data_IF_369442316862
#
_entry.id   IF_369442316862
#
_cell.length_a   1.000
_cell.length_b   1.000
_cell.length_c   1.000
_cell.angle_alpha   90.00
_cell.angle_beta   90.00
_cell.angle_gamma   90.00
#
_symmetry.space_group_name_H-M   'P 1'
#
loop_
_entity.id
_entity.type
_entity.pdbx_description
1 polymer ?
#
# COMPACT_ATOMS: atom_id res chain seq x y z
N UNK A 1 25.12 -2.96 -42.43
CA UNK A 1 24.44 -1.64 -41.45
C UNK A 1 23.06 -2.35 -41.89
N UNK A 2 22.18 -2.47 -41.08
CA UNK A 2 21.93 -2.91 -39.83
C UNK A 2 20.89 -4.15 -39.42
N UNK A 3 20.64 -4.93 -38.67
CA UNK A 3 19.92 -6.09 -38.80
C UNK A 3 19.93 -5.66 -36.99
N UNK A 4 19.79 -4.07 -36.59
CA UNK A 4 19.27 -4.28 -34.91
C UNK A 4 18.17 -4.99 -34.70
N UNK A 5 18.79 -6.52 -34.12
CA UNK A 5 18.16 -7.00 -33.12
C UNK A 5 17.42 -6.24 -32.01
N UNK A 6 16.57 -6.57 -31.65
CA UNK A 6 15.85 -5.54 -30.04
C UNK A 6 16.20 -6.71 -29.18
N UNK A 7 16.46 -5.99 -27.52
CA UNK A 7 16.83 -7.01 -26.14
C UNK A 7 16.26 -8.54 -26.09
N UNK A 8 16.78 -9.02 -26.21
CA UNK A 8 15.78 -10.74 -26.26
C UNK A 8 14.96 -10.96 -25.06
N UNK A 9 15.21 -9.81 -23.68
CA UNK A 9 14.19 -10.19 -22.93
C UNK A 9 13.05 -9.03 -22.93
N UNK A 10 12.86 -8.46 -24.46
CA UNK A 10 11.88 -8.08 -24.32
C UNK A 10 10.58 -9.05 -24.74
N UNK A 11 10.60 -10.51 -25.34
CA UNK A 11 9.13 -11.35 -25.00
C UNK A 11 8.86 -11.93 -23.96
N UNK A 12 9.59 -11.18 -23.19
CA UNK A 12 9.79 -11.69 -21.48
C UNK A 12 9.50 -13.29 -21.13
N UNK A 13 10.48 -14.29 -21.99
CA UNK A 13 10.31 -15.05 -22.43
C UNK A 13 10.54 -16.39 -20.92
N UNK A 14 10.74 -15.53 -19.63
CA UNK A 14 11.43 -16.39 -18.69
C UNK A 14 9.97 -16.72 -17.95
N UNK A 15 9.12 -18.04 -17.72
CA UNK A 15 8.12 -18.22 -17.00
C UNK A 15 8.34 -18.01 -15.33
N UNK A 16 6.99 -18.64 -14.73
CA UNK A 16 7.20 -18.87 -13.54
C UNK A 16 8.50 -17.99 -12.15
N UNK A 17 8.49 -16.66 -13.15
CA UNK A 17 9.13 -15.72 -12.01
C UNK A 17 10.40 -15.88 -12.38
N UNK A 18 10.96 -16.72 -13.71
CA UNK A 18 12.42 -16.91 -14.09
C UNK A 18 12.72 -15.13 -14.29
N UNK A 19 14.04 -15.24 -14.28
CA UNK A 19 14.51 -13.92 -13.97
C UNK A 19 15.50 -13.73 -15.45
N UNK A 20 15.18 -12.87 -16.60
CA UNK A 20 15.59 -12.84 -17.74
C UNK A 20 16.73 -12.14 -17.76
N UNK A 21 18.20 -12.38 -18.07
CA UNK A 21 19.36 -11.55 -18.22
C UNK A 21 20.12 -11.99 -20.46
N UNK A 22 19.80 -11.04 -20.34
CA UNK A 22 20.48 -11.01 -21.87
C UNK A 22 22.09 -11.91 -22.06
N UNK A 23 22.03 -12.66 -22.66
CA UNK A 23 23.38 -13.31 -23.13
C UNK A 23 23.64 -12.96 -24.54
N UNK A 24 25.04 -11.78 -24.60
CA UNK A 24 25.33 -11.17 -25.84
C UNK A 24 24.05 -10.59 -26.73
N UNK A 25 23.86 -9.96 -27.85
CA UNK A 25 23.13 -9.12 -28.49
C UNK A 25 21.96 -9.88 -28.55
N UNK A 26 21.89 -10.92 -28.96
CA UNK A 26 21.03 -11.99 -29.54
C UNK A 26 20.49 -12.80 -28.60
N UNK A 27 21.03 -13.24 -27.86
CA UNK A 27 20.54 -14.73 -26.70
C UNK A 27 20.42 -14.44 -25.36
N UNK A 28 19.49 -15.38 -24.77
CA UNK A 28 19.06 -14.75 -23.13
C UNK A 28 19.13 -16.06 -22.23
N UNK A 29 19.01 -16.03 -21.05
CA UNK A 29 19.18 -16.76 -19.89
C UNK A 29 18.34 -16.52 -18.97
N UNK A 30 17.52 -17.58 -18.65
CA UNK A 30 16.45 -17.58 -17.61
C UNK A 30 17.18 -17.97 -16.49
N UNK A 31 17.10 -17.20 -15.08
CA UNK A 31 17.79 -17.92 -13.77
C UNK A 31 16.27 -18.43 -13.29
N UNK A 32 16.22 -19.97 -13.05
CA UNK A 32 14.77 -20.18 -12.40
C UNK A 32 15.18 -20.89 -11.05
N UNK A 33 16.34 -20.38 -10.07
CA UNK A 33 17.22 -20.45 -8.98
C UNK A 33 15.79 -20.43 -7.82
N UNK A 34 15.81 -21.49 -7.57
CA UNK A 34 14.62 -21.68 -6.30
C UNK A 34 13.21 -21.70 -6.65
N UNK A 35 12.47 -21.32 -8.13
CA UNK A 35 11.60 -21.93 -8.49
C UNK A 35 10.82 -23.22 -8.27
N UNK A 36 11.65 -23.84 -8.18
CA UNK A 36 11.02 -25.22 -8.35
C UNK A 36 10.85 -25.33 -10.14
N UNK A 37 11.04 -24.97 -11.07
CA UNK A 37 11.13 -25.52 -12.39
C UNK A 37 12.30 -24.90 -13.09
N UNK A 38 12.10 -25.69 -14.08
CA UNK A 38 13.61 -25.49 -14.85
C UNK A 38 13.11 -25.65 -16.26
N UNK A 39 14.38 -25.64 -17.29
CA UNK A 39 14.15 -25.38 -18.46
C UNK A 39 14.99 -24.11 -19.23
N UNK A 40 14.39 -24.15 -20.48
CA UNK A 40 15.14 -22.77 -21.30
C UNK A 40 14.28 -21.34 -20.66
N UNK A 41 13.10 -21.52 -20.29
CA UNK A 41 12.16 -20.75 -20.17
C UNK A 41 11.69 -20.83 -18.64
N UNK A 42 12.11 -21.66 -17.80
CA UNK A 42 11.27 -21.81 -16.44
C UNK A 42 10.35 -22.50 -17.08
N UNK A 43 10.22 -23.45 -17.78
CA UNK A 43 8.65 -23.82 -18.54
C UNK A 43 8.58 -25.11 -17.57
N UNK A 44 9.33 -25.97 -17.00
CA UNK A 44 9.26 -27.48 -16.95
C UNK A 44 9.41 -27.57 -15.16
N UNK A 45 8.25 -28.37 -14.77
CA UNK A 45 7.85 -28.08 -13.00
C UNK A 45 8.80 -29.58 -12.81
N UNK A 46 9.20 -29.13 -11.62
CA UNK A 46 9.94 -30.20 -10.88
C UNK A 46 9.23 -31.51 -10.73
N UNK A 47 9.59 -32.51 -10.40
CA UNK A 47 7.95 -33.57 -10.08
C UNK A 47 7.27 -33.31 -8.74
N UNK A 48 7.94 -32.78 -7.61
CA UNK A 48 7.29 -31.76 -6.43
C UNK A 48 6.41 -30.99 -6.47
N UNK A 49 6.69 -30.25 -7.42
CA UNK A 49 5.91 -29.33 -8.42
C UNK A 49 4.82 -29.42 -8.61
N UNK A 50 4.85 -30.03 -9.49
CA UNK A 50 3.88 -31.22 -10.38
C UNK A 50 2.72 -31.33 -9.81
N UNK A 51 3.03 -32.14 -8.92
CA UNK A 51 2.04 -32.80 -7.39
C UNK A 51 1.44 -31.77 -6.86
N UNK A 52 2.22 -30.45 -6.29
CA UNK A 52 1.51 -29.81 -5.90
C UNK A 52 0.51 -28.81 -6.37
N UNK A 53 0.97 -28.10 -7.95
CA UNK A 53 0.27 -27.45 -8.95
C UNK A 53 -1.03 -28.30 -9.54
N UNK A 54 -0.57 -29.53 -9.11
CA UNK A 54 -2.49 -31.07 -9.53
C UNK A 54 -3.08 -30.81 -8.20
N UNK A 55 -2.88 -30.42 -6.89
CA UNK A 55 -3.65 -30.41 -6.14
C UNK A 55 -4.19 -29.11 -5.58
N UNK A 56 -3.45 -27.55 -6.35
CA UNK A 56 -3.74 -26.17 -5.95
C UNK A 56 -5.10 -25.99 -6.72
N UNK A 57 -6.00 -25.96 -6.29
CA UNK A 57 -7.74 -25.65 -6.61
C UNK A 57 -7.31 -23.70 -7.33
N UNK A 58 -7.98 -23.58 -8.18
CA UNK A 58 -8.04 -22.37 -8.90
C UNK A 58 -8.45 -21.50 -8.02
N UNK A 59 -8.54 -19.83 -8.29
CA UNK A 59 -8.62 -19.16 -7.75
C UNK A 59 -10.18 -18.58 -7.67
N UNK A 60 -10.78 -19.19 -8.65
CA UNK A 60 -12.40 -18.95 -8.39
C UNK A 60 -13.07 -20.19 -7.53
N UNK A 61 -11.95 -21.90 -7.54
CA UNK A 61 -12.66 -22.73 -6.35
C UNK A 61 -12.15 -22.32 -5.58
N UNK A 62 -11.10 -21.75 -4.77
CA UNK A 62 -10.73 -21.72 -3.65
C UNK A 62 -12.10 -20.46 -3.12
N UNK A 63 -12.29 -19.39 -4.14
CA UNK A 63 -12.98 -17.98 -3.67
C UNK A 63 -14.62 -18.87 -3.51
N UNK A 64 -14.92 -19.48 -4.01
CA UNK A 64 -16.00 -20.14 -3.86
C UNK A 64 -16.48 -21.08 -2.42
N UNK A 65 -15.15 -21.95 -2.35
CA UNK A 65 -15.43 -22.72 -1.28
C UNK A 65 -15.06 -21.60 0.18
N UNK A 66 -14.42 -20.52 -0.03
CA UNK A 66 -14.53 -19.55 0.94
C UNK A 66 -15.95 -18.97 1.61
N UNK A 67 -16.86 -18.53 0.20
CA UNK A 67 -17.46 -17.71 0.90
C UNK A 67 -19.32 -18.57 0.40
N UNK A 68 -19.24 -19.64 0.25
CA UNK A 68 -20.45 -20.49 -0.47
C UNK A 68 -21.14 -21.24 1.07
N UNK A 69 -20.00 -21.74 1.96
CA UNK A 69 -20.01 -22.98 3.03
C UNK A 69 -19.81 -22.34 4.67
N UNK A 70 -20.79 -20.81 4.71
CA UNK A 70 -20.96 -20.45 5.57
C UNK A 70 -21.15 -21.28 7.25
N UNK A 71 -21.55 -22.44 6.95
CA UNK A 71 -22.32 -23.67 8.29
C UNK A 71 -20.71 -24.23 8.58
N UNK A 72 -20.19 -24.48 7.60
CA UNK A 72 -18.79 -25.33 8.16
C UNK A 72 -17.44 -24.11 8.34
N UNK A 73 -17.52 -22.64 7.95
CA UNK A 73 -16.99 -22.25 8.38
C UNK A 73 -17.30 -21.67 10.08
N UNK A 74 -18.48 -21.71 9.76
CA UNK A 74 -18.77 -21.37 11.53
C UNK A 74 -18.05 -22.52 12.71
N UNK A 75 -18.61 -23.55 12.56
CA UNK A 75 -18.20 -24.73 13.10
C UNK A 75 -15.93 -24.85 12.95
N UNK A 76 -15.67 -24.59 11.63
CA UNK A 76 -14.19 -24.36 11.78
C UNK A 76 -13.85 -23.03 12.66
N UNK A 77 -14.34 -21.98 12.67
CA UNK A 77 -13.96 -21.18 13.36
C UNK A 77 -14.01 -21.20 14.89
N UNK A 78 -15.29 -21.89 15.48
CA UNK A 78 -14.83 -22.81 16.96
C UNK A 78 -13.47 -23.48 17.61
N UNK A 79 -12.91 -24.08 16.31
CA UNK A 79 -11.48 -24.14 16.73
C UNK A 79 -10.06 -23.19 16.35
N UNK A 80 -10.07 -22.18 17.24
CA UNK A 80 -9.03 -21.27 17.08
C UNK A 80 -7.77 -21.85 16.65
N UNK A 81 -7.31 -22.88 17.12
CA UNK A 81 -5.68 -23.60 16.44
C UNK A 81 -6.01 -24.20 14.87
N UNK A 82 -7.13 -24.36 14.57
CA UNK A 82 -7.48 -24.58 12.66
C UNK A 82 -7.75 -22.85 11.87
N UNK A 83 -7.93 -22.19 12.80
CA UNK A 83 -8.01 -20.67 12.30
C UNK A 83 -6.87 -20.49 11.93
N UNK A 84 -6.24 -20.46 12.84
CA UNK A 84 -4.43 -19.86 13.37
C UNK A 84 -3.97 -20.88 11.98
N UNK A 85 -4.01 -22.08 12.30
CA UNK A 85 -3.15 -22.62 11.15
C UNK A 85 -3.33 -22.13 9.43
N UNK A 86 -4.81 -22.22 8.83
CA UNK A 86 -5.15 -21.53 7.89
C UNK A 86 -4.53 -20.11 7.75
N UNK A 87 -4.94 -19.39 8.47
CA UNK A 87 -4.59 -18.12 8.81
C UNK A 87 -2.90 -17.94 8.43
N UNK A 88 -2.43 -18.55 9.00
CA UNK A 88 -0.80 -18.54 9.06
C UNK A 88 -0.27 -19.08 7.76
N UNK A 89 -0.94 -19.99 7.23
CA UNK A 89 -0.84 -20.11 5.24
C UNK A 89 -1.09 -19.25 4.49
N UNK A 90 -2.67 -18.55 4.61
CA UNK A 90 -2.63 -16.76 3.89
C UNK A 90 -1.66 -16.64 3.95
N UNK A 91 -0.99 -15.69 4.98
CA UNK A 91 0.00 -14.95 5.32
C UNK A 91 1.22 -15.50 4.34
N UNK A 92 1.84 -16.66 4.37
CA UNK A 92 3.05 -17.49 3.81
C UNK A 92 2.44 -17.35 2.71
N UNK A 93 1.68 -17.91 2.15
CA UNK A 93 1.46 -17.83 0.38
C UNK A 93 1.57 -16.52 -0.06
N UNK A 94 0.69 -15.71 0.86
CA UNK A 94 0.63 -13.88 0.37
C UNK A 94 2.38 -12.68 -0.04
N UNK A 95 2.52 -13.07 1.25
CA UNK A 95 3.77 -13.07 1.86
C UNK A 95 4.92 -12.99 0.60
N UNK A 96 4.53 -14.48 0.09
CA UNK A 96 5.93 -15.21 -0.87
C UNK A 96 5.88 -14.47 -2.23
N UNK A 97 4.43 -13.41 -2.53
CA UNK A 97 4.61 -13.12 -3.49
C UNK A 97 5.27 -11.73 -3.87
N UNK A 98 5.95 -11.26 -2.40
CA UNK A 98 6.20 -9.73 -2.47
C UNK A 98 8.29 -10.12 -2.51
N UNK A 99 8.90 -9.21 -2.76
CA UNK A 99 10.25 -9.31 -3.11
C UNK A 99 10.65 -8.44 -1.85
N UNK A 100 11.65 -8.77 -0.84
CA UNK A 100 11.94 -8.16 -0.10
C UNK A 100 13.63 -8.82 0.10
N UNK A 101 14.34 -8.13 0.47
CA UNK A 101 14.26 -6.28 -0.24
C UNK A 101 13.67 -6.56 -1.64
N UNK A 102 13.46 -5.03 -1.89
CA UNK A 102 13.01 -4.84 -3.29
C UNK A 102 13.63 -4.98 -4.59
N UNK A 103 13.36 -5.93 -5.59
CA UNK A 103 14.02 -6.25 -6.16
C UNK A 103 13.90 -5.08 -7.69
N UNK A 104 13.19 -4.48 -7.97
CA UNK A 104 12.94 -3.39 -9.40
C UNK A 104 12.44 -1.90 -8.93
N UNK A 105 12.72 -0.99 -9.47
CA UNK A 105 11.81 0.06 -9.50
C UNK A 105 11.76 0.83 -10.68
N UNK A 106 11.25 2.31 -11.12
CA UNK A 106 10.60 2.45 -12.70
C UNK A 106 12.13 2.49 -13.21
N UNK A 107 13.61 2.52 -12.42
CA UNK A 107 14.50 2.97 -13.56
C UNK A 107 15.55 1.78 -13.36
N UNK A 108 14.86 0.53 -12.62
CA UNK A 108 15.98 -0.19 -12.37
C UNK A 108 15.16 -1.68 -12.82
N UNK A 109 15.51 -2.41 -14.10
CA UNK A 109 14.82 -3.46 -14.52
C UNK A 109 15.78 -4.81 -14.13
N UNK A 110 16.66 -4.70 -13.12
CA UNK A 110 17.75 -5.46 -12.46
C UNK A 110 17.66 -5.15 -10.93
N UNK A 111 18.15 -6.32 -10.13
CA UNK A 111 18.76 -6.22 -8.50
C UNK A 111 19.55 -5.27 -8.79
N UNK A 112 19.22 -4.27 -7.91
CA UNK A 112 20.20 -3.24 -7.57
C UNK A 112 20.44 -3.15 -5.72
N UNK A 113 21.69 -2.25 -5.36
CA UNK A 113 21.77 -1.90 -4.18
C UNK A 113 20.59 -0.38 -3.93
N UNK A 114 20.47 0.07 -5.09
CA UNK A 114 20.15 1.60 -5.15
C UNK A 114 18.14 1.07 -4.60
N UNK A 115 17.93 0.31 -5.85
CA UNK A 115 16.83 -0.54 -5.73
C UNK A 115 16.42 -1.20 -4.51
N UNK A 116 17.17 -1.40 -3.83
CA UNK A 116 16.82 -2.47 -2.60
C UNK A 116 16.81 -1.20 -1.28
N UNK A 117 18.07 0.06 -1.44
CA UNK A 117 17.82 0.75 -0.39
C UNK A 117 17.27 2.28 -0.47
N UNK A 118 17.25 2.76 -1.60
CA UNK A 118 16.66 4.03 -2.12
C UNK A 118 15.54 4.02 -1.94
N UNK A 119 14.62 4.10 -0.65
CA UNK A 119 13.29 4.77 -0.34
C UNK A 119 12.55 5.27 -0.85
N UNK A 120 13.38 5.87 -1.96
CA UNK A 120 12.71 7.44 -2.86
C UNK A 120 11.73 6.77 -3.96
N UNK A 121 11.89 5.92 -4.24
CA UNK A 121 11.17 5.13 -5.01
C UNK A 121 9.98 3.88 -4.82
N UNK A 122 9.14 3.74 -5.54
CA UNK A 122 8.08 3.26 -5.09
C UNK A 122 8.79 2.17 -5.78
N UNK A 123 8.50 0.56 -5.53
CA UNK A 123 8.95 -0.44 -5.64
C UNK A 123 8.29 -1.51 -6.85
N UNK A 124 8.76 -1.97 -7.66
CA UNK A 124 7.85 -2.71 -8.73
C UNK A 124 8.22 -4.29 -8.50
N UNK A 125 6.58 -4.75 -8.20
CA UNK A 125 6.73 -6.47 -8.63
C UNK A 125 7.41 -6.87 -9.71
N UNK A 126 7.07 -6.42 -11.04
CA UNK A 126 7.98 -6.78 -12.25
C UNK A 126 8.74 -5.61 -12.94
N UNK A 127 9.62 -5.93 -13.48
CA UNK A 127 10.19 -5.27 -14.30
C UNK A 127 9.75 -3.95 -14.88
N UNK A 128 10.73 -3.17 -15.17
CA UNK A 128 9.62 -1.93 -16.47
C UNK A 128 10.33 -2.83 -17.89
N UNK A 129 9.49 -2.26 -18.63
CA UNK A 129 9.78 -2.71 -19.84
C UNK A 129 11.02 -2.00 -20.91
N UNK A 130 11.75 -2.78 -21.51
CA UNK A 130 13.16 -2.32 -21.68
C UNK A 130 12.74 -1.22 -22.46
N UNK A 131 13.76 -0.15 -22.64
CA UNK A 131 13.26 1.39 -23.57
C UNK A 131 13.75 0.83 -24.57
N UNK A 132 15.02 0.22 -25.02
CA UNK A 132 14.92 -0.35 -26.94
C UNK A 132 13.83 -1.51 -26.92
N UNK A 133 12.85 -1.93 -26.45
CA UNK A 133 12.03 -3.03 -26.68
C UNK A 133 10.96 -2.38 -28.14
N UNK A 134 10.54 -2.93 -29.34
CA UNK A 134 10.00 -2.47 -29.92
C UNK A 134 9.08 -2.04 -30.07
N UNK A 135 8.22 -2.49 -29.06
CA UNK A 135 6.57 -2.08 -28.82
C UNK A 135 6.85 -1.58 -27.52
N UNK A 136 5.96 -0.35 -26.91
CA UNK A 136 5.78 -0.10 -25.34
C UNK A 136 5.51 -1.60 -24.26
N UNK A 137 4.71 -2.51 -25.16
CA UNK A 137 4.31 -3.42 -24.29
C UNK A 137 5.21 -4.87 -24.70
N UNK A 138 6.60 -4.28 -24.98
CA UNK A 138 7.88 -5.44 -25.36
C UNK A 138 7.77 -5.73 -26.74
N UNK A 139 7.62 -7.02 -27.37
CA UNK A 139 7.55 -7.32 -28.78
C UNK A 139 6.04 -7.36 -29.44
N UNK A 140 4.88 -7.65 -28.42
CA UNK A 140 3.26 -7.76 -28.96
C UNK A 140 2.80 -6.33 -28.91
N UNK A 141 1.99 -6.26 -29.64
CA UNK A 141 1.09 -4.78 -30.12
C UNK A 141 1.54 -3.84 -31.20
N UNK A 142 0.87 -2.60 -30.80
CA UNK A 142 0.85 -1.61 -32.14
C UNK A 142 2.27 -0.52 -30.96
N UNK A 143 3.28 0.04 -31.87
CA UNK A 143 4.10 0.99 -31.84
C UNK A 143 3.53 1.99 -30.73
N UNK A 144 2.21 2.15 -30.79
CA UNK A 144 2.02 3.47 -30.49
C UNK A 144 0.78 2.66 -29.30
N UNK A 145 0.29 3.32 -27.86
CA UNK A 145 -0.63 2.90 -27.32
C UNK A 145 -1.69 3.47 -27.83
N UNK A 146 -3.24 3.37 -26.94
CA UNK A 146 -4.49 3.91 -26.97
C UNK A 146 -4.14 5.42 -26.39
N UNK A 147 -4.94 6.51 -26.99
CA UNK A 147 -5.31 7.36 -26.05
C UNK A 147 -5.67 7.05 -24.88
N UNK A 148 -5.36 7.63 -23.40
CA UNK A 148 -5.98 7.52 -22.11
C UNK A 148 -7.05 8.15 -22.51
N UNK A 149 -7.21 9.33 -23.38
CA UNK A 149 -8.30 9.89 -22.89
C UNK A 149 -9.38 9.40 -23.86
N UNK A 150 -9.56 8.46 -24.89
CA UNK A 150 -10.27 7.80 -25.56
C UNK A 150 -10.65 6.53 -24.60
N UNK A 151 -9.76 6.04 -24.02
CA UNK A 151 -10.12 4.80 -22.69
C UNK A 151 -10.98 5.16 -22.00
N UNK A 152 -10.38 6.37 -21.27
CA UNK A 152 -11.34 6.62 -20.44
C UNK A 152 -12.73 6.63 -20.41
N UNK A 153 -12.95 7.35 -22.04
CA UNK A 153 -14.66 7.46 -21.97
C UNK A 153 -15.37 6.92 -22.56
N UNK A 154 -14.34 5.69 -22.65
CA UNK A 154 -15.18 4.28 -23.52
C UNK A 154 -15.45 3.55 -22.85
N UNK A 155 -14.26 3.41 -21.61
CA UNK A 155 -14.61 1.77 -20.43
C UNK A 155 -14.44 2.38 -18.88
N UNK A 156 -14.02 3.46 -18.60
CA UNK A 156 -14.14 4.02 -17.32
C UNK A 156 -15.49 5.21 -16.62
N UNK A 157 -15.20 5.78 -18.15
CA UNK A 157 -16.74 6.76 -17.48
C UNK A 157 -17.85 5.94 -17.01
N UNK A 158 -18.15 6.48 -16.06
CA UNK A 158 -19.70 5.90 -15.61
C UNK A 158 -20.60 6.59 -16.01
N UNK A 159 -21.39 6.11 -16.85
CA UNK A 159 -23.01 6.74 -17.73
C UNK A 159 -23.97 6.19 -16.30
N UNK A 160 -23.82 5.51 -15.72
CA UNK A 160 -24.88 4.71 -14.65
C UNK A 160 -24.53 4.39 -13.08
N UNK A 161 -25.05 5.18 -12.27
CA UNK A 161 -24.22 4.55 -11.05
C UNK A 161 -24.36 2.71 -10.76
N UNK A 162 -23.56 1.87 -10.59
CA UNK A 162 -23.83 0.35 -10.38
C UNK A 162 -23.59 0.18 -8.85
N UNK A 163 -24.73 0.21 -7.69
CA UNK A 163 -23.88 0.04 -6.64
C UNK A 163 -23.30 -1.10 -6.23
N UNK A 164 -22.63 -1.09 -5.40
CA UNK A 164 -21.72 -2.39 -5.40
C UNK A 164 -22.81 -3.69 -4.36
N UNK A 165 -22.32 -4.71 -5.12
CA UNK A 165 -22.94 -6.15 -5.17
C UNK A 165 -23.40 -6.40 -3.13
N UNK A 166 -21.60 -5.82 -2.45
CA UNK A 166 -21.79 -6.28 -1.17
C UNK A 166 -22.81 -5.33 -0.70
N UNK A 167 -23.12 -4.22 -0.76
CA UNK A 167 -23.65 -3.17 -0.62
C UNK A 167 -23.00 -2.34 0.97
N UNK A 168 -21.45 -2.21 0.42
CA UNK A 168 -20.64 -1.17 1.27
C UNK A 168 -21.41 0.12 1.71
N UNK A 169 -21.09 0.57 2.81
CA UNK A 169 -21.11 2.09 2.71
C UNK A 169 -20.33 2.82 2.69
N UNK A 170 -20.56 3.91 2.10
CA UNK A 170 -19.26 5.05 1.26
C UNK A 170 -18.22 5.30 3.01
N UNK A 171 -18.49 4.35 4.08
CA UNK A 171 -17.07 4.47 5.08
C UNK A 171 -16.16 3.68 4.89
N UNK A 172 -16.13 2.64 4.05
CA UNK A 172 -15.41 1.55 3.34
C UNK A 172 -14.35 2.25 2.53
N UNK A 173 -14.60 3.03 1.44
CA UNK A 173 -14.13 3.69 0.50
C UNK A 173 -13.51 4.38 1.22
N UNK A 174 -14.12 5.49 2.31
CA UNK A 174 -13.79 6.50 3.10
C UNK A 174 -12.17 6.22 3.98
N UNK A 175 -12.28 5.01 4.57
CA UNK A 175 -11.24 4.48 5.08
C UNK A 175 -10.06 4.24 4.51
N UNK A 176 -10.66 3.12 3.47
CA UNK A 176 -8.99 2.98 2.27
C UNK A 176 -8.89 4.40 1.94
N UNK A 177 -9.69 5.02 1.46
CA UNK A 177 -8.36 6.68 1.05
C UNK A 177 -7.86 6.96 2.50
N UNK A 178 -8.41 7.13 3.68
CA UNK A 178 -7.55 7.25 4.66
C UNK A 178 -5.96 6.73 5.09
N UNK A 179 -6.83 5.56 5.12
CA UNK A 179 -5.43 4.19 5.53
C UNK A 179 -4.34 4.57 4.27
N UNK A 180 -4.70 4.32 3.16
CA UNK A 180 -3.81 4.27 2.05
C UNK A 180 -2.74 5.47 1.48
N UNK A 181 -3.57 6.79 2.05
CA UNK A 181 -2.67 8.26 1.87
C UNK A 181 -1.31 8.11 2.46
N UNK A 182 -1.57 7.54 3.86
CA UNK A 182 -0.43 6.98 4.52
C UNK A 182 1.07 6.79 3.69
N UNK A 183 1.06 5.79 3.46
CA UNK A 183 1.84 5.31 2.30
C UNK A 183 2.14 5.25 0.80
N UNK A 184 0.83 6.21 0.43
CA UNK A 184 0.58 6.53 -1.25
C UNK A 184 0.82 7.79 -1.36
N UNK A 185 2.12 8.48 -1.33
CA UNK A 185 2.53 9.53 -0.89
C UNK A 185 3.72 9.91 -2.48
N UNK A 186 2.90 10.36 -3.84
CA UNK A 186 3.91 10.51 -4.87
C UNK A 186 4.41 11.74 -4.83
N UNK A 187 6.08 11.98 -5.08
CA UNK A 187 6.67 13.20 -5.33
C UNK A 187 6.30 13.79 -6.85
N UNK A 188 5.38 14.51 -6.44
CA UNK A 188 4.95 15.02 -7.94
C UNK A 188 6.09 15.74 -8.72
N UNK A 189 6.76 16.64 -8.24
CA UNK A 189 8.14 16.88 -8.30
C UNK A 189 9.61 16.46 -9.23
N UNK A 190 9.73 14.92 -8.65
CA UNK A 190 10.35 13.86 -8.91
C UNK A 190 9.70 13.02 -9.99
N UNK A 191 8.57 12.68 -9.85
CA UNK A 191 7.40 12.12 -10.95
C UNK A 191 7.23 10.89 -10.88
N UNK A 192 6.39 10.18 -10.96
CA UNK A 192 5.45 9.17 -10.66
C UNK A 192 5.87 7.96 -10.23
N UNK A 193 7.15 7.76 -10.54
CA UNK A 193 8.03 6.80 -10.03
C UNK A 193 8.62 7.33 -8.49
N UNK A 194 8.27 8.32 -7.79
CA UNK A 194 9.01 8.68 -6.47
C UNK A 194 7.81 8.96 -5.11
N UNK A 195 8.11 8.78 -3.92
CA UNK A 195 7.56 8.40 -2.95
C UNK A 195 8.26 9.17 -2.07
N UNK A 196 7.57 10.05 -1.02
CA UNK A 196 7.88 10.83 0.52
C UNK A 196 7.47 10.13 1.66
N UNK A 197 6.87 8.35 1.60
CA UNK A 197 6.52 8.24 3.07
C UNK A 197 7.29 6.93 3.30
N UNK A 198 7.05 6.39 3.99
CA UNK A 198 7.59 5.57 5.21
C UNK A 198 7.40 3.73 4.54
N UNK A 199 7.08 3.92 3.60
CA UNK A 199 6.90 2.47 2.82
C UNK A 199 6.00 1.36 3.59
N UNK A 200 4.97 1.87 4.62
CA UNK A 200 4.41 0.74 5.60
C UNK A 200 2.97 1.93 6.33
N UNK A 201 2.88 1.00 7.39
CA UNK A 201 1.79 1.49 8.40
C UNK A 201 2.45 2.11 9.41
N UNK A 202 2.76 3.28 9.50
CA UNK A 202 3.26 4.19 10.02
C UNK A 202 2.69 5.28 10.98
N UNK A 203 1.46 5.46 10.49
CA UNK A 203 0.51 6.71 10.99
C UNK A 203 0.87 7.72 10.43
N UNK A 204 1.74 8.10 10.05
CA UNK A 204 2.25 9.85 9.34
C UNK A 204 0.90 10.25 8.32
N UNK A 205 0.10 9.62 8.62
CA UNK A 205 -1.14 10.35 8.19
C UNK A 205 -1.73 11.10 9.54
N UNK A 206 -1.56 10.55 10.64
CA UNK A 206 -2.28 11.32 11.88
C UNK A 206 -0.58 11.63 12.43
N UNK A 207 0.53 11.58 12.59
CA UNK A 207 1.20 12.36 13.15
C UNK A 207 2.57 13.12 12.15
N UNK A 208 2.21 13.51 11.12
CA UNK A 208 3.25 13.94 9.94
C UNK A 208 4.14 13.20 9.61
N UNK A 209 5.02 13.45 8.23
CA UNK A 209 6.20 12.64 7.54
C UNK A 209 7.78 12.71 8.30
N UNK A 210 7.86 14.08 9.24
CA UNK A 210 8.51 13.97 9.68
C UNK A 210 8.98 14.47 11.31
N UNK A 211 10.22 14.81 11.81
CA UNK A 211 10.07 15.09 13.18
C UNK A 211 9.47 16.35 13.41
N UNK A 212 10.20 17.83 12.86
CA UNK A 212 9.24 18.76 12.69
C UNK A 212 7.54 18.62 13.12
N UNK A 213 7.31 18.55 11.64
CA UNK A 213 5.71 18.44 11.75
C UNK A 213 5.33 17.74 12.79
N UNK A 214 5.65 16.79 12.99
CA UNK A 214 5.02 15.74 14.78
C UNK A 214 5.08 16.32 15.91
N UNK A 215 6.28 17.54 15.85
CA UNK A 215 6.77 18.32 16.76
C UNK A 215 5.55 19.70 17.21
N UNK A 216 5.48 19.99 15.90
CA UNK A 216 4.39 21.20 15.50
C UNK A 216 2.90 20.85 15.86
N UNK A 217 2.28 19.01 15.61
CA UNK A 217 1.22 18.62 16.17
C UNK A 217 0.76 18.42 17.48
N UNK A 218 2.22 18.38 18.18
CA UNK A 218 1.88 17.52 19.27
C UNK A 218 1.87 19.11 20.57
N UNK A 219 0.85 18.75 21.86
CA UNK A 219 0.92 19.37 22.69
C UNK A 219 1.89 19.72 23.88
N UNK A 220 2.57 18.66 23.79
CA UNK A 220 4.08 18.52 24.72
C UNK A 220 3.10 18.78 26.13
N UNK A 221 2.40 18.35 26.13
CA UNK A 221 1.28 18.45 27.61
C UNK A 221 0.68 17.03 27.81
N UNK A 222 1.31 16.29 28.62
CA UNK A 222 0.76 14.96 28.69
C UNK A 222 0.61 13.71 27.64
N UNK A 223 1.45 14.04 27.00
CA UNK A 223 1.87 12.87 25.39
C UNK A 223 0.79 12.89 24.39
N UNK A 224 -0.25 14.08 25.08
CA UNK A 224 -1.08 14.72 23.83
C UNK A 224 -0.62 15.50 22.00
N UNK A 225 -1.93 15.14 21.08
CA UNK A 225 -1.54 16.11 20.54
C UNK A 225 -2.86 17.30 21.03
N UNK A 226 -1.87 18.20 20.06
CA UNK A 226 -2.57 19.74 20.16
C UNK A 226 -4.42 19.35 19.88
N UNK A 227 -5.35 20.19 20.23
CA UNK A 227 -6.66 19.67 19.70
C UNK A 227 -7.17 21.36 20.09
N UNK A 228 -8.36 21.22 19.91
CA UNK A 228 -9.44 22.39 20.27
C UNK A 228 -10.93 21.76 19.99
N UNK A 229 -11.13 22.84 21.21
CA UNK A 229 -12.72 22.27 21.32
C UNK A 229 -14.16 23.34 20.25
N UNK A 230 -14.76 22.96 19.80
CA UNK A 230 -15.87 23.66 18.78
C UNK A 230 -17.27 22.61 18.91
N UNK A 231 -18.37 23.66 19.80
CA UNK A 231 -19.71 23.33 20.44
C UNK A 231 -19.77 22.22 20.89
N UNK A 232 -18.46 22.04 21.86
CA UNK A 232 -18.45 21.23 22.91
C UNK A 232 -17.74 19.99 22.48
N UNK A 233 -17.22 19.25 20.95
CA UNK A 233 -16.59 18.41 20.61
C UNK A 233 -15.10 19.11 20.29
N UNK A 234 -14.39 17.51 20.58
CA UNK A 234 -12.77 17.65 20.39
C UNK A 234 -12.33 17.64 18.28
N UNK A 235 -12.00 18.54 18.02
CA UNK A 235 -11.21 18.93 16.72
C UNK A 235 -9.74 18.84 16.76
N UNK A 236 -9.14 18.80 15.42
CA UNK A 236 -7.63 19.16 15.56
C UNK A 236 -7.50 20.59 15.34
N UNK A 237 -6.30 21.22 15.64
CA UNK A 237 -6.37 22.46 15.80
C UNK A 237 -6.30 22.93 14.68
N UNK A 238 -6.10 24.64 14.52
CA UNK A 238 -6.17 25.62 13.38
C UNK A 238 -4.77 25.63 13.49
N UNK A 239 -4.89 25.55 11.66
CA UNK A 239 -3.62 26.05 11.01
C UNK A 239 -2.43 26.82 11.90
N UNK A 240 -3.39 28.30 11.99
CA UNK A 240 -2.24 29.34 12.93
C UNK A 240 -1.91 28.84 13.93
N UNK A 241 -2.57 27.66 14.82
CA UNK A 241 -2.04 27.11 16.22
C UNK A 241 -0.89 25.87 15.86
N UNK A 242 -0.96 25.13 14.70
CA UNK A 242 0.24 24.31 14.45
C UNK A 242 0.46 24.64 13.23
N UNK A 243 1.78 25.25 12.49
CA UNK A 243 2.03 25.65 11.32
C UNK A 243 2.53 24.80 10.65
N UNK A 244 2.10 23.14 10.27
CA UNK A 244 1.92 22.30 9.30
C UNK A 244 1.97 22.95 7.65
N UNK A 245 2.99 21.84 7.12
CA UNK A 245 2.54 22.09 5.78
C UNK A 245 0.68 21.41 5.39
N UNK A 246 -0.05 22.58 4.91
CA UNK A 246 -1.34 21.85 4.40
C UNK A 246 -1.77 22.50 3.05
N UNK A 247 -2.09 21.78 2.02
CA UNK A 247 -2.71 21.97 1.11
C UNK A 247 -4.52 22.75 1.30
N UNK A 248 -4.87 24.01 1.26
CA UNK A 248 -6.10 24.76 0.99
C UNK A 248 -5.85 25.45 -0.79
N UNK A 249 -7.33 25.50 -0.79
CA UNK A 249 -7.58 26.62 -1.69
C UNK A 249 -7.39 27.64 -1.61
N UNK A 250 -7.07 28.63 -2.62
CA UNK A 250 -7.05 29.96 -2.42
C UNK A 250 -8.06 31.03 -1.78
N UNK A 251 -7.76 31.64 -1.05
CA UNK A 251 -8.71 32.34 -0.49
C UNK A 251 -9.74 31.67 0.66
N UNK A 252 -9.13 30.09 1.13
CA UNK A 252 -9.84 29.84 2.28
C UNK A 252 -9.91 30.28 3.65
N UNK A 253 -10.81 30.76 4.57
CA UNK A 253 -10.86 31.70 5.77
C UNK A 253 -9.62 31.11 6.78
N UNK A 254 -9.09 31.58 7.48
CA UNK A 254 -8.34 30.98 8.72
C UNK A 254 -8.99 30.47 10.05
N UNK A 255 -10.32 30.28 9.74
CA UNK A 255 -11.16 30.07 10.60
C UNK A 255 -11.35 28.83 10.45
N UNK A 256 -11.63 28.09 8.83
CA UNK A 256 -11.37 26.80 7.93
C UNK A 256 -10.33 26.39 7.86
N UNK A 257 -9.50 26.73 8.23
CA UNK A 257 -8.00 26.07 8.30
C UNK A 257 -7.73 25.01 9.56
N UNK A 258 -7.53 23.86 9.05
CA UNK A 258 -7.06 22.69 10.16
C UNK A 258 -5.81 22.13 9.99
N UNK A 259 -5.33 22.11 11.13
CA UNK A 259 -3.66 21.31 10.63
C UNK A 259 -4.23 19.88 11.01
N UNK A 260 -3.18 19.36 9.98
CA UNK A 260 -3.50 17.37 10.15
C UNK A 260 -1.76 17.04 9.65
N UNK A 261 -1.95 15.36 10.06
CA UNK A 261 -0.74 14.51 9.91
C UNK A 261 -0.59 14.86 8.47
N UNK A 262 -1.47 14.95 7.54
CA UNK A 262 -1.67 14.48 6.12
C UNK A 262 -2.09 16.48 5.51
N UNK A 263 -1.14 16.45 4.60
CA UNK A 263 -1.55 17.94 3.56
C UNK A 263 -2.78 18.06 3.10
N UNK A 264 -3.34 16.61 2.52
CA UNK A 264 -4.61 16.55 1.59
C UNK A 264 -5.99 16.64 2.89
N UNK A 265 -5.80 15.84 4.06
CA UNK A 265 -7.04 15.27 4.17
C UNK A 265 -8.08 16.61 5.12
N UNK A 266 -7.86 17.82 5.04
CA UNK A 266 -8.76 19.04 4.83
C UNK A 266 -9.53 18.96 3.54
N UNK A 267 -9.25 18.77 2.67
CA UNK A 267 -10.12 18.79 1.17
C UNK A 267 -10.91 17.80 1.22
N UNK A 268 -11.44 16.59 1.98
CA UNK A 268 -12.30 15.82 2.06
C UNK A 268 -13.18 15.63 2.97
N UNK A 269 -14.37 16.24 3.60
CA UNK A 269 -14.89 16.40 4.91
C UNK A 269 -14.77 14.29 5.61
N UNK A 270 -14.62 13.35 4.59
CA UNK A 270 -14.16 11.91 5.14
C UNK A 270 -13.14 11.75 5.78
N UNK A 271 -12.17 12.59 5.41
CA UNK A 271 -10.84 12.20 5.37
C UNK A 271 -10.04 13.17 6.92
N UNK A 272 -11.03 14.26 7.22
CA UNK A 272 -11.20 14.84 8.08
C UNK A 272 -11.83 14.50 9.13
N UNK A 273 -12.76 13.94 8.79
CA UNK A 273 -13.55 12.91 10.00
C UNK A 273 -12.65 11.69 10.32
N UNK A 274 -12.09 11.01 9.64
CA UNK A 274 -10.97 10.04 10.03
C UNK A 274 -10.14 10.68 10.80
N UNK A 275 -9.46 11.70 10.68
CA UNK A 275 -8.37 12.40 11.09
C UNK A 275 -8.80 13.09 12.82
N UNK A 276 -9.85 13.35 12.88
CA UNK A 276 -10.41 13.62 13.74
C UNK A 276 -10.26 12.48 14.92
N UNK A 277 -11.14 11.68 14.78
CA UNK A 277 -11.57 10.35 14.67
C UNK A 277 -10.11 9.51 15.68
N UNK A 278 -9.28 9.79 14.83
CA UNK A 278 -7.67 8.73 15.50
C UNK A 278 -7.15 10.21 16.24
N UNK A 279 -7.07 11.81 16.06
CA UNK A 279 -6.28 12.22 17.13
C UNK A 279 -7.54 12.05 18.21
N UNK A 280 -8.64 11.84 18.17
CA UNK A 280 -9.64 11.43 19.64
C UNK A 280 -9.02 10.66 20.06
N UNK A 281 -8.68 9.40 19.43
CA UNK A 281 -8.41 7.91 19.90
C UNK A 281 -6.69 8.50 20.85
N UNK A 282 -6.16 8.77 20.13
CA UNK A 282 -4.65 8.90 20.33
C UNK A 282 -5.16 9.56 21.72
N UNK A 283 -5.60 10.89 21.75
CA UNK A 283 -5.77 11.62 22.90
C UNK A 283 -6.52 11.15 24.15
N UNK A 284 -7.24 9.68 24.03
CA UNK A 284 -8.03 9.06 24.72
C UNK A 284 -7.04 7.92 24.82
N UNK A 285 -6.03 7.24 24.66
CA UNK A 285 -4.96 6.48 24.71
C UNK A 285 -4.15 6.68 25.67
N UNK A 286 -3.67 8.25 25.72
CA UNK A 286 -2.74 8.82 26.13
C UNK A 286 -3.45 9.28 28.09
N UNK A 287 -5.03 9.57 27.52
CA UNK A 287 -5.56 9.32 29.01
C UNK A 287 -5.89 8.31 29.89
N UNK A 288 -5.26 7.20 29.04
CA UNK A 288 -5.74 5.50 29.98
C UNK A 288 -4.06 4.97 30.42
N UNK A 289 -3.45 5.60 29.43
CA UNK A 289 -1.98 5.20 29.99
C UNK A 289 -1.60 6.46 31.11
N UNK A 290 -1.65 7.68 30.79
CA UNK A 290 -1.33 8.47 32.32
C UNK A 290 -1.76 8.09 33.45
N UNK A 291 -3.45 7.53 33.89
CA UNK A 291 -3.43 6.95 34.76
C UNK A 291 -2.50 5.49 35.19
N UNK A 292 -2.84 4.95 34.30
CA UNK A 292 -1.50 3.62 34.79
C UNK A 292 -0.15 3.79 34.78
N UNK A 293 0.06 4.92 34.24
CA UNK A 293 1.35 5.10 34.46
C UNK A 293 1.56 6.59 34.63
N UNK A 294 1.33 6.57 36.11
CA UNK A 294 1.80 8.28 36.66
C UNK A 294 3.10 9.13 36.33
N UNK A 295 3.60 8.11 36.31
CA UNK A 295 5.59 8.29 36.01
C UNK A 295 6.31 8.51 34.82
N UNK A 296 5.21 7.87 33.81
CA UNK A 296 5.92 8.61 32.18
C UNK A 296 5.93 10.02 31.71
N UNK A 297 7.08 10.01 31.50
CA UNK A 297 7.21 11.77 30.52
C UNK A 297 6.26 11.67 29.59
N UNK A 298 5.80 13.12 29.14
CA UNK A 298 5.31 13.33 27.84
C UNK A 298 5.95 12.77 26.64
N UNK A 299 6.87 12.39 26.50
CA UNK A 299 7.93 11.57 25.05
C UNK A 299 7.20 10.34 25.15
N UNK A 300 7.06 9.16 26.43
CA UNK A 300 7.09 8.20 26.46
C UNK A 300 5.55 8.17 26.37
N UNK A 301 4.69 8.60 26.90
CA UNK A 301 3.07 8.79 26.55
C UNK A 301 3.18 8.96 25.03
N UNK A 302 3.57 9.54 24.71
CA UNK A 302 3.03 10.28 23.10
C UNK A 302 3.26 8.86 22.05
N UNK A 303 4.71 8.58 22.08
CA UNK A 303 5.25 7.26 21.30
C UNK A 303 4.59 5.99 22.03
N UNK A 304 4.00 5.54 22.86
CA UNK A 304 3.89 4.38 23.01
C UNK A 304 2.13 4.11 23.27
N UNK A 305 1.50 5.71 22.70
CA UNK A 305 0.15 6.21 22.24
C UNK A 305 0.16 5.79 20.90
N UNK A 306 0.84 6.07 19.98
CA UNK A 306 1.57 6.32 18.74
C UNK A 306 1.68 4.53 18.03
N UNK A 307 2.06 3.67 18.85
CA UNK A 307 2.61 2.15 19.05
C UNK A 307 1.29 1.86 18.65
N UNK A 308 0.31 1.87 19.71
CA UNK A 308 -1.28 1.37 20.15
C UNK A 308 -1.67 1.76 18.67
N UNK A 309 -1.91 3.10 18.33
CA UNK A 309 -2.50 3.34 17.29
C UNK A 309 -2.14 2.91 16.11
N UNK A 310 -1.16 2.34 15.79
CA UNK A 310 -0.39 1.70 14.51
C UNK A 310 -1.24 0.59 15.02
N UNK A 311 -0.86 -0.20 15.90
CA UNK A 311 -1.53 -1.68 16.23
C UNK A 311 -3.03 -2.02 15.87
N UNK A 312 -4.37 -0.66 16.24
CA UNK A 312 -4.97 -0.40 16.38
C UNK A 312 -5.56 -0.63 15.17
N UNK A 313 -4.76 -0.01 14.05
CA UNK A 313 -4.67 0.54 12.59
C UNK A 313 -4.67 -1.04 12.07
N UNK A 314 -3.42 -1.75 12.03
CA UNK A 314 -3.58 -3.12 11.51
C UNK A 314 -4.82 -3.94 11.88
N UNK A 315 -4.85 -4.11 12.89
CA UNK A 315 -6.53 -5.19 13.31
C UNK A 315 -7.71 -4.84 12.61
N UNK A 316 -7.26 -3.84 12.99
CA UNK A 316 -8.66 -3.26 12.12
C UNK A 316 -9.17 -3.45 10.09
N UNK A 317 -8.04 -3.37 9.96
CA UNK A 317 -7.46 -3.95 8.62
C UNK A 317 -7.58 -5.07 8.38
N UNK A 318 -6.92 -5.85 9.34
CA UNK A 318 -6.95 -7.25 8.65
C UNK A 318 -8.69 -8.05 9.32
N UNK A 319 -8.88 -7.46 10.53
CA UNK A 319 -10.21 -8.39 10.78
C UNK A 319 -11.68 -7.63 10.36
N UNK A 320 -11.50 -6.40 9.79
CA UNK A 320 -12.68 -5.53 9.14
C UNK A 320 -12.72 -4.97 7.97
N UNK A 321 -11.64 -4.90 7.55
CA UNK A 321 -11.37 -4.33 6.30
C UNK A 321 -11.20 -5.17 5.27
N UNK A 322 -10.54 -6.08 5.20
CA UNK A 322 -10.22 -7.00 4.53
C UNK A 322 -10.97 -8.18 4.19
#
# INVERSE_FOLDING_TARGET
ETAKGYPPCCSFPCQNRGVCSSRGFNDYECDCSYLGFYGKNCEHATFGTSIALFFKPSANTLHYLLVNFQWFWDIFGSFGFLQRAVMRRVYLDRGSNVYTPAAYTSEHEYVTMEAAYNYSYFARSLPPVHENCPTPMGVVGKKVLPDPQVVIDTVFKRHTFKPDPLHHSILLPSFAQFFTHQFFRTDQKRGPAFQYSRHGVDASNVYGIDKHTENLLRSFQGGRLKSQIIKGEEYPPYLKDAPVDMRYPKGTPESQKFALGHEFYSVLPTLFLWSTIWLREHNRVVGVLAKEHPDWSDEQLFQTSKIILVGETIRIVIEDYV
#
